data_IF_575170098972
#
_entry.id   IF_575170098972
#
_cell.length_a   1.000
_cell.length_b   1.000
_cell.length_c   1.000
_cell.angle_alpha   90.00
_cell.angle_beta   90.00
_cell.angle_gamma   90.00
#
_symmetry.space_group_name_H-M   'P 1'
#
loop_
_entity.id
_entity.type
_entity.pdbx_description
1 polymer ?
#
# COMPACT_ATOMS: atom_id res chain seq x y z
N UNK A 1 10.16 0.02 -18.46
CA UNK A 1 10.22 1.68 -17.49
C UNK A 1 11.56 1.57 -16.80
N UNK A 2 11.74 0.38 -16.24
CA UNK A 2 13.12 0.70 -15.45
C UNK A 2 14.44 0.97 -16.49
N UNK A 3 14.55 0.75 -17.58
CA UNK A 3 15.74 0.95 -18.28
C UNK A 3 15.68 1.97 -19.69
N UNK A 4 14.35 2.27 -19.43
CA UNK A 4 14.34 3.56 -20.18
C UNK A 4 13.75 4.84 -19.71
N UNK A 5 13.39 5.03 -18.52
CA UNK A 5 13.42 5.87 -17.89
C UNK A 5 14.17 5.29 -16.17
N UNK A 6 14.76 6.36 -15.37
CA UNK A 6 15.39 6.16 -14.23
C UNK A 6 14.98 6.22 -13.11
N UNK A 7 13.41 5.89 -12.89
CA UNK A 7 13.06 6.73 -11.62
C UNK A 7 13.49 6.13 -10.63
N UNK A 8 13.80 7.15 -8.97
CA UNK A 8 14.34 7.09 -7.81
C UNK A 8 12.92 6.33 -6.93
N UNK A 9 11.93 6.34 -7.50
CA UNK A 9 11.11 5.90 -6.66
C UNK A 9 9.40 5.11 -7.33
N UNK A 10 9.46 4.04 -7.31
CA UNK A 10 8.05 3.80 -8.22
C UNK A 10 6.66 3.92 -6.96
N UNK A 11 5.79 4.53 -7.27
CA UNK A 11 4.50 4.21 -6.31
C UNK A 11 3.66 3.44 -7.15
N UNK A 12 3.19 2.50 -6.17
CA UNK A 12 2.48 1.43 -6.85
C UNK A 12 0.52 1.08 -5.85
N UNK A 13 0.15 1.00 -6.86
CA UNK A 13 -1.43 1.58 -6.61
C UNK A 13 -2.03 0.49 -5.32
N UNK A 14 -1.15 -1.00 -5.07
CA UNK A 14 -1.34 -1.75 -4.29
C UNK A 14 0.11 -2.87 -3.99
N UNK A 15 0.05 -3.09 -2.74
CA UNK A 15 1.11 -4.21 -2.30
C UNK A 15 1.67 -5.01 -2.98
N UNK A 16 0.38 -5.50 -4.02
CA UNK A 16 0.21 -6.80 -4.60
C UNK A 16 1.45 -6.46 -6.00
N UNK A 17 0.64 -5.23 -6.66
CA UNK A 17 1.75 -4.44 -7.64
C UNK A 17 3.49 -4.14 -6.95
N UNK A 18 2.89 -3.77 -6.08
CA UNK A 18 4.37 -3.42 -5.57
C UNK A 18 5.51 -4.82 -5.48
N UNK A 19 4.83 -5.82 -4.61
CA UNK A 19 5.65 -7.14 -5.22
C UNK A 19 6.51 -7.53 -6.13
N UNK A 20 5.75 -7.15 -7.23
CA UNK A 20 5.59 -7.56 -8.77
C UNK A 20 6.78 -6.33 -9.07
N UNK A 21 6.96 -5.14 -8.86
CA UNK A 21 7.78 -4.47 -9.43
C UNK A 21 9.23 -4.87 -8.40
N UNK A 22 9.26 -5.34 -7.13
CA UNK A 22 10.47 -5.52 -6.33
C UNK A 22 10.92 -6.96 -7.19
N UNK A 23 10.20 -7.98 -7.45
CA UNK A 23 10.59 -9.18 -7.86
C UNK A 23 11.66 -8.97 -9.67
N UNK A 24 10.78 -8.07 -10.12
CA UNK A 24 11.02 -7.89 -11.41
C UNK A 24 12.39 -7.09 -11.47
N UNK A 25 12.40 -5.67 -10.50
CA UNK A 25 13.44 -5.07 -10.38
C UNK A 25 14.71 -5.99 -9.92
N UNK A 26 14.29 -6.93 -9.13
CA UNK A 26 15.68 -7.75 -8.65
C UNK A 26 16.33 -8.44 -9.98
N UNK A 27 15.41 -8.96 -11.23
CA UNK A 27 15.50 -9.89 -12.40
C UNK A 27 16.35 -8.80 -13.07
N UNK A 28 16.12 -7.80 -12.88
CA UNK A 28 16.82 -6.77 -14.22
C UNK A 28 18.26 -6.38 -13.71
N UNK A 29 18.29 -6.59 -12.46
CA UNK A 29 19.17 -6.22 -11.59
C UNK A 29 19.96 -5.10 -10.88
N UNK A 30 18.02 -4.27 -10.44
CA UNK A 30 18.68 -3.56 -9.55
C UNK A 30 18.08 -3.92 -8.19
N UNK A 31 18.72 -2.73 -7.24
CA UNK A 31 18.77 -3.37 -6.15
C UNK A 31 17.66 -1.99 -5.21
N UNK A 32 16.82 -2.65 -4.61
CA UNK A 32 15.92 -1.98 -3.91
C UNK A 32 16.38 -2.13 -2.46
N UNK A 33 16.00 -1.06 -1.62
CA UNK A 33 16.32 0.34 -2.33
C UNK A 33 16.98 1.30 -2.54
N UNK A 34 18.15 1.02 -2.94
CA UNK A 34 19.11 1.89 -3.30
C UNK A 34 19.07 2.30 -4.57
N UNK A 35 18.51 1.41 -5.73
CA UNK A 35 18.47 1.73 -7.04
C UNK A 35 17.21 2.50 -7.35
N UNK A 36 16.04 1.79 -6.84
CA UNK A 36 14.79 2.49 -6.58
C UNK A 36 14.07 2.06 -5.58
N UNK A 37 13.64 3.12 -5.43
CA UNK A 37 12.35 2.78 -3.79
C UNK A 37 10.97 2.48 -4.50
N UNK A 38 10.29 1.58 -3.51
CA UNK A 38 9.17 0.90 -4.47
C UNK A 38 8.29 0.79 -2.69
N UNK A 39 7.01 1.81 -3.18
CA UNK A 39 6.01 1.54 -2.03
C UNK A 39 4.79 1.27 -2.48
N UNK A 40 3.40 0.68 -1.74
CA UNK A 40 2.31 0.16 -1.90
C UNK A 40 1.23 0.85 -1.44
N UNK A 41 0.39 0.44 -0.95
CA UNK A 41 -0.93 0.16 -0.76
C UNK A 41 -1.40 -0.26 -0.51
N UNK A 42 -2.34 -0.28 1.24
CA UNK A 42 -3.13 -1.37 1.70
C UNK A 42 -2.48 -2.06 3.23
N UNK A 43 -1.36 -1.99 3.21
CA UNK A 43 -0.80 -2.89 4.38
C UNK A 43 -0.91 -4.41 4.14
N UNK A 44 -1.26 -4.73 3.22
CA UNK A 44 -1.38 -6.31 3.39
C UNK A 44 -0.38 -7.35 3.86
N UNK A 45 -0.89 -8.46 4.58
CA UNK A 45 0.13 -9.52 5.08
C UNK A 45 1.23 -9.20 4.02
N UNK A 46 0.98 -9.46 2.78
CA UNK A 46 2.65 -9.47 1.99
C UNK A 46 3.67 -8.37 2.33
N UNK A 47 2.93 -7.43 2.15
CA UNK A 47 3.97 -6.41 2.39
C UNK A 47 5.06 -6.49 3.87
N UNK A 48 4.63 -7.59 4.60
CA UNK A 48 6.13 -7.74 5.83
C UNK A 48 6.69 -8.91 5.19
N UNK A 49 6.41 -9.79 4.35
CA UNK A 49 6.85 -10.81 4.13
C UNK A 49 8.03 -10.66 2.25
N UNK A 50 8.06 -9.48 1.79
CA UNK A 50 8.40 -9.56 0.53
C UNK A 50 10.01 -8.78 1.24
N UNK A 51 11.09 -9.35 0.44
CA UNK A 51 12.25 -8.31 0.51
C UNK A 51 12.64 -7.92 -0.52
N UNK A 52 13.04 -7.01 0.00
CA UNK A 52 12.88 -5.59 1.55
C UNK A 52 11.32 -5.70 1.66
N UNK A 53 11.07 -5.81 3.27
CA UNK A 53 9.47 -5.45 3.65
C UNK A 53 9.29 -4.20 2.88
N UNK A 54 8.00 -4.12 2.74
CA UNK A 54 7.39 -3.05 1.45
C UNK A 54 7.15 -1.86 2.31
N UNK A 55 7.58 -0.58 2.35
CA UNK A 55 6.86 0.34 2.81
C UNK A 55 5.37 0.66 2.42
N UNK A 56 4.48 0.82 3.08
CA UNK A 56 2.99 0.85 2.24
C UNK A 56 1.90 2.25 3.01
N UNK A 57 0.85 2.24 2.77
CA UNK A 57 -0.01 3.00 3.39
C UNK A 57 -1.23 2.11 3.94
N UNK A 58 -0.71 2.36 5.68
CA UNK A 58 -1.69 1.33 6.26
C UNK A 58 -3.64 1.34 6.25
N UNK A 59 -4.39 0.92 5.63
CA UNK A 59 -5.82 1.12 5.27
C UNK A 59 -5.99 0.25 6.29
N UNK A 60 -6.97 0.86 7.29
CA UNK A 60 -7.81 -0.18 8.13
C UNK A 60 -8.97 -1.06 7.97
N UNK A 61 -8.75 -2.10 7.01
CA UNK A 61 -9.77 -2.72 5.99
C UNK A 61 -10.71 -3.18 6.92
N UNK A 62 -10.67 -3.87 8.32
CA UNK A 62 -11.20 -4.48 9.09
C UNK A 62 -12.48 -3.25 10.01
N UNK A 63 -12.09 -2.41 10.12
CA UNK A 63 -12.66 -1.25 10.95
C UNK A 63 -13.22 -0.09 9.45
N UNK A 64 -13.22 -0.28 8.38
CA UNK A 64 -13.72 0.18 7.17
C UNK A 64 -15.12 -0.54 7.03
N UNK A 65 -14.49 -1.89 7.06
CA UNK A 65 -15.93 -3.23 6.84
C UNK A 65 -16.83 -2.93 7.76
N UNK A 66 -16.36 -2.92 9.00
CA UNK A 66 -17.41 -2.97 10.24
C UNK A 66 -18.43 -1.29 10.21
N UNK A 67 -17.85 -0.65 10.00
CA UNK A 67 -18.19 0.40 9.67
C UNK A 67 -19.59 0.46 8.90
N UNK A 68 -18.61 0.56 7.67
CA UNK A 68 -19.98 0.14 6.10
C UNK A 68 -20.69 -1.01 6.47
N UNK A 69 -20.37 -1.91 7.11
CA UNK A 69 -21.58 -3.02 7.43
C UNK A 69 -22.96 -2.00 8.39
N UNK A 70 -22.34 -1.70 9.29
CA UNK A 70 -22.93 -1.47 10.93
C UNK A 70 -24.12 -0.15 9.78
N UNK A 71 -23.25 0.64 9.09
CA UNK A 71 -24.17 1.85 8.05
C UNK A 71 -24.76 1.35 7.38
N UNK A 72 -24.89 -0.04 6.64
CA UNK A 72 -25.37 -0.30 5.55
C UNK A 72 -27.37 -1.28 6.80
N UNK A 73 -26.79 -1.40 7.43
CA UNK A 73 -27.50 -2.01 9.06
C UNK A 73 -28.62 -1.01 9.18
N UNK A 74 -28.23 0.15 9.31
CA UNK A 74 -28.67 1.31 9.98
C UNK A 74 -29.71 1.70 9.11
N UNK A 75 -29.16 1.91 8.06
CA UNK A 75 -29.92 2.04 6.54
C UNK A 75 -31.06 1.62 6.24
N UNK A 76 -31.25 0.32 6.75
CA UNK A 76 -32.66 -1.04 6.22
C UNK A 76 -33.06 -0.90 7.08
N UNK A 77 -32.59 -0.58 8.63
CA UNK A 77 -33.48 -0.29 9.99
C UNK A 77 -34.17 0.76 9.86
N UNK A 78 -33.88 2.02 8.85
CA UNK A 78 -34.63 3.31 9.03
C UNK A 78 -34.03 4.17 10.44
N UNK A 79 -32.78 3.34 10.77
CA UNK A 79 -32.40 4.11 12.32
C UNK A 79 -31.37 5.15 11.69
N UNK A 80 -30.78 5.29 10.47
CA UNK A 80 -30.00 7.22 10.52
C UNK A 80 -30.32 7.13 8.83
N UNK A 81 -29.55 8.03 8.36
CA UNK A 81 -30.24 9.10 6.36
C UNK A 81 -28.76 8.56 6.17
N UNK A 82 -27.66 7.73 6.71
CA UNK A 82 -26.61 7.65 5.81
C UNK A 82 -25.48 8.41 6.44
N UNK A 83 -24.93 8.07 6.95
CA UNK A 83 -23.34 9.19 6.75
C UNK A 83 -21.86 8.75 6.12
N UNK A 84 -21.43 10.21 5.49
CA UNK A 84 -19.79 9.63 4.86
C UNK A 84 -19.23 10.38 6.53
N UNK A 85 -18.65 8.62 6.23
CA UNK A 85 -17.32 8.24 6.98
C UNK A 85 -15.74 8.40 6.61
N UNK A 86 -15.23 9.06 6.71
CA UNK A 86 -13.69 9.10 6.58
C UNK A 86 -12.85 8.59 7.75
N UNK A 87 -12.42 7.62 7.33
CA UNK A 87 -10.88 6.88 8.55
C UNK A 87 -9.44 7.59 8.26
N UNK A 88 -8.66 7.50 9.07
CA UNK A 88 -7.15 7.61 9.29
C UNK A 88 -6.25 6.41 8.12
N UNK A 89 -5.43 6.77 7.65
CA UNK A 89 -4.99 5.51 6.90
C UNK A 89 -3.31 6.36 7.68
N UNK A 90 -2.29 5.77 7.73
CA UNK A 90 -0.81 6.01 8.52
C UNK A 90 0.17 5.21 7.19
N UNK A 91 1.24 5.81 6.96
CA UNK A 91 2.47 5.21 6.23
C UNK A 91 3.09 4.19 7.59
N UNK A 92 3.55 2.90 6.64
CA UNK A 92 4.27 1.97 7.61
C UNK A 92 5.38 1.69 6.73
N UNK A 93 6.59 2.92 7.44
CA UNK A 93 8.08 2.38 7.05
C UNK A 93 9.17 1.35 7.10
N UNK A 94 9.05 0.73 5.88
CA UNK A 94 9.92 -0.60 5.83
C UNK A 94 11.13 -0.04 5.27
N UNK A 95 11.62 -1.36 4.33
CA UNK A 95 12.85 -1.28 4.22
C UNK A 95 13.03 -0.88 2.58
N UNK A 96 11.76 -0.48 2.03
CA UNK A 96 11.37 -0.44 0.42
C UNK A 96 12.06 0.90 0.25
N UNK A 97 11.97 1.74 1.13
CA UNK A 97 12.37 3.19 0.46
C UNK A 97 13.27 3.55 1.48
N UNK A 98 14.37 4.14 0.57
CA UNK A 98 15.41 5.14 1.43
C UNK A 98 15.69 6.63 0.72
N UNK A 99 16.43 7.39 1.80
CA UNK A 99 16.57 8.88 1.16
C UNK A 99 17.24 8.64 0.13
N UNK A 100 16.78 10.06 -0.89
CA UNK A 100 17.72 10.16 -1.89
C UNK A 100 18.76 11.00 -1.49
N UNK A 101 20.04 10.27 -2.30
CA UNK A 101 21.59 10.82 -1.69
C UNK A 101 22.01 11.68 -2.80
#
# INVERSE_FOLDING_TARGET
MLTDVKPTVIMCGNDVLAAGVISKARDLGFDVPNDVSVTGFDDIELAKHVYPALTTVHVPHREMGRIAAQSLVNLIEKKSEGMIHQLDVSIKMRASLTCLK
#
